data_IF_674866079384
#
_entry.id   IF_674866079384
#
_cell.length_a   1.000
_cell.length_b   1.000
_cell.length_c   1.000
_cell.angle_alpha   90.00
_cell.angle_beta   90.00
_cell.angle_gamma   90.00
#
_symmetry.space_group_name_H-M   'P 1'
#
loop_
_entity.id
_entity.type
_entity.pdbx_description
1 polymer ?
#
# COMPACT_ATOMS: atom_id res chain seq x y z
N UNK A 1 -24.67 -33.94 -12.64
CA UNK A 1 -25.38 -34.07 -11.11
C UNK A 1 -26.78 -33.24 -11.51
N UNK A 2 -27.87 -33.69 -10.56
CA UNK A 2 -29.16 -33.92 -10.92
C UNK A 2 -29.90 -32.29 -9.87
N UNK A 3 -30.07 -31.45 -10.17
CA UNK A 3 -30.42 -30.02 -9.54
C UNK A 3 -31.12 -29.97 -7.94
N UNK A 4 -31.56 -31.29 -7.91
CA UNK A 4 -31.60 -31.74 -6.48
C UNK A 4 -30.83 -32.07 -5.71
N UNK A 5 -29.75 -32.76 -6.11
CA UNK A 5 -28.51 -33.16 -5.38
C UNK A 5 -27.58 -31.84 -5.16
N UNK A 6 -27.47 -30.66 -6.06
CA UNK A 6 -26.89 -29.86 -5.48
C UNK A 6 -27.32 -28.46 -4.60
N UNK A 7 -28.72 -28.97 -4.34
CA UNK A 7 -29.75 -28.04 -3.75
C UNK A 7 -29.55 -28.41 -2.51
N UNK A 8 -29.06 -30.36 -2.28
CA UNK A 8 -29.27 -30.71 -0.95
C UNK A 8 -27.84 -30.61 -0.39
N UNK A 9 -26.68 -30.30 -0.97
CA UNK A 9 -25.45 -30.00 -0.90
C UNK A 9 -25.04 -28.99 -0.42
N UNK A 10 -25.60 -27.85 -0.97
CA UNK A 10 -25.86 -26.34 -0.65
C UNK A 10 -25.93 -26.72 0.63
N UNK A 11 -27.20 -26.71 0.83
CA UNK A 11 -28.23 -26.49 2.50
C UNK A 11 -27.31 -27.45 3.59
N UNK A 12 -26.74 -28.36 3.30
CA UNK A 12 -26.03 -29.17 4.08
C UNK A 12 -24.52 -28.25 4.50
N UNK A 13 -24.22 -27.62 3.38
CA UNK A 13 -23.03 -27.13 3.57
C UNK A 13 -23.20 -25.56 4.29
N UNK A 14 -24.51 -24.99 4.17
CA UNK A 14 -24.74 -24.13 4.87
C UNK A 14 -25.60 -24.13 5.96
N UNK A 15 -25.63 -25.29 6.47
CA UNK A 15 -25.67 -26.07 7.83
C UNK A 15 -24.46 -25.68 8.70
N UNK A 16 -23.66 -26.62 8.16
CA UNK A 16 -22.20 -27.42 8.35
C UNK A 16 -21.42 -25.49 8.81
N UNK A 17 -21.85 -24.56 8.27
CA UNK A 17 -21.32 -23.18 8.22
C UNK A 17 -21.70 -22.68 9.54
N UNK A 18 -23.10 -22.67 9.52
CA UNK A 18 -23.78 -21.87 10.86
C UNK A 18 -22.88 -22.82 12.05
N UNK A 19 -23.44 -23.98 12.00
CA UNK A 19 -22.40 -24.86 13.12
C UNK A 19 -21.22 -24.32 13.75
N UNK A 20 -20.29 -24.28 12.68
CA UNK A 20 -19.28 -23.86 12.93
C UNK A 20 -19.12 -21.72 13.47
N UNK A 21 -20.34 -21.28 12.81
CA UNK A 21 -20.21 -20.18 13.26
C UNK A 21 -20.98 -19.94 14.41
N UNK A 22 -21.92 -20.43 15.18
CA UNK A 22 -22.20 -20.47 16.65
C UNK A 22 -21.09 -21.57 17.44
N UNK A 23 -20.17 -22.06 17.04
CA UNK A 23 -19.42 -23.02 18.14
C UNK A 23 -18.11 -21.76 18.48
N UNK A 24 -17.73 -21.22 16.99
CA UNK A 24 -16.56 -20.14 16.91
C UNK A 24 -16.94 -18.80 18.07
N UNK A 25 -18.51 -18.90 17.93
CA UNK A 25 -19.25 -17.28 18.70
C UNK A 25 -18.79 -17.90 20.28
N UNK A 26 -19.23 -19.03 20.48
CA UNK A 26 -19.37 -19.99 22.09
C UNK A 26 -17.98 -19.59 22.72
N UNK A 27 -16.94 -19.82 21.31
CA UNK A 27 -15.26 -19.95 21.87
C UNK A 27 -15.17 -18.84 22.51
N UNK A 28 -15.20 -17.87 21.88
CA UNK A 28 -15.06 -16.83 21.92
C UNK A 28 -16.46 -15.87 23.27
N UNK A 29 -17.03 -16.30 23.68
CA UNK A 29 -17.74 -15.87 24.90
C UNK A 29 -17.09 -16.14 26.30
N UNK A 30 -16.72 -17.61 26.00
CA UNK A 30 -15.81 -18.30 27.07
C UNK A 30 -14.63 -17.61 27.44
N UNK A 31 -13.79 -17.33 26.83
CA UNK A 31 -12.27 -16.34 26.85
C UNK A 31 -12.82 -15.15 27.69
N UNK A 32 -14.39 -14.20 27.42
CA UNK A 32 -14.72 -13.75 27.85
C UNK A 32 -15.55 -13.68 29.41
N UNK A 33 -15.52 -14.75 29.70
CA UNK A 33 -16.74 -15.17 30.71
C UNK A 33 -15.61 -14.71 32.04
N UNK A 34 -13.90 -14.53 31.54
CA UNK A 34 -13.14 -14.76 32.76
C UNK A 34 -12.24 -12.92 32.84
N UNK A 35 -12.48 -12.42 31.75
CA UNK A 35 -11.95 -11.21 31.34
C UNK A 35 -12.41 -10.02 32.61
N UNK A 36 -11.54 -9.67 33.67
CA UNK A 36 -12.68 -8.71 34.49
C UNK A 36 -11.32 -7.35 34.63
N UNK A 37 -10.11 -7.63 33.95
CA UNK A 37 -9.19 -6.85 33.93
C UNK A 37 -9.50 -6.12 32.47
N UNK A 38 -9.23 -4.57 32.31
CA UNK A 38 -8.78 -3.77 31.19
C UNK A 38 -7.48 -4.17 30.20
N UNK A 39 -6.86 -5.56 30.52
CA UNK A 39 -5.52 -5.31 29.67
C UNK A 39 -6.19 -6.22 28.46
N UNK A 40 -5.08 -6.50 27.01
CA UNK A 40 -5.25 -6.58 25.99
C UNK A 40 -5.64 -8.37 26.01
N UNK A 41 -6.56 -9.00 25.23
CA UNK A 41 -7.16 -9.96 25.04
C UNK A 41 -5.87 -10.94 24.57
N UNK A 42 -5.25 -11.72 26.12
CA UNK A 42 -4.35 -13.39 25.10
C UNK A 42 -4.11 -13.87 24.01
N UNK A 43 -5.63 -13.98 23.22
CA UNK A 43 -5.68 -14.68 22.37
C UNK A 43 -4.75 -14.43 21.19
N UNK A 44 -3.98 -15.17 20.88
CA UNK A 44 -3.21 -14.95 19.73
C UNK A 44 -3.36 -14.75 18.31
N UNK A 45 -4.66 -15.62 17.91
CA UNK A 45 -5.19 -15.52 16.73
C UNK A 45 -5.83 -14.11 16.62
N UNK A 46 -6.76 -14.15 17.81
CA UNK A 46 -7.45 -12.54 17.45
C UNK A 46 -6.57 -11.45 17.37
N UNK A 47 -5.61 -11.30 18.55
CA UNK A 47 -4.65 -10.11 18.24
C UNK A 47 -4.01 -10.10 16.27
N UNK A 48 -3.88 -11.32 16.34
CA UNK A 48 -3.32 -11.27 15.11
C UNK A 48 -3.90 -10.49 13.90
N UNK A 49 -5.20 -11.22 13.63
CA UNK A 49 -6.13 -10.51 12.77
C UNK A 49 -6.32 -9.24 13.23
N UNK A 50 -6.33 -8.90 14.57
CA UNK A 50 -6.53 -7.48 14.82
C UNK A 50 -5.34 -6.83 13.64
N UNK A 51 -4.30 -6.99 13.97
CA UNK A 51 -3.24 -6.82 13.36
C UNK A 51 -3.52 -6.55 11.85
N UNK A 52 -3.49 -7.49 11.85
CA UNK A 52 -3.80 -7.54 9.72
C UNK A 52 -4.80 -6.50 9.35
N UNK A 53 -6.18 -6.39 10.23
CA UNK A 53 -6.86 -5.92 9.77
C UNK A 53 -6.19 -4.06 9.74
N UNK A 54 -5.65 -4.10 10.50
CA UNK A 54 -4.78 -2.40 10.34
C UNK A 54 -3.60 -2.33 9.47
N UNK A 55 -3.05 -3.30 9.12
CA UNK A 55 -2.38 -3.24 7.87
C UNK A 55 -2.53 -4.25 6.90
N UNK A 56 -3.42 -4.24 6.19
CA UNK A 56 -4.32 -4.80 5.54
C UNK A 56 -3.21 -5.15 3.96
N UNK A 57 -2.33 -4.63 4.02
CA UNK A 57 -1.31 -4.40 2.75
C UNK A 57 -0.46 -5.25 3.33
N UNK A 58 0.72 -5.16 4.05
CA UNK A 58 1.54 -5.68 4.34
C UNK A 58 1.91 -7.27 5.05
N UNK A 59 2.87 -8.14 4.30
CA UNK A 59 3.07 -9.70 4.24
C UNK A 59 4.30 -9.78 5.05
N UNK A 60 4.21 -10.70 5.60
CA UNK A 60 5.48 -11.09 6.92
C UNK A 60 5.80 -12.18 5.70
N UNK A 61 6.73 -12.73 5.08
CA UNK A 61 7.47 -13.56 4.43
C UNK A 61 8.25 -14.63 5.20
N UNK A 62 8.93 -14.02 5.98
CA UNK A 62 10.70 -14.70 6.69
C UNK A 62 10.49 -13.71 7.52
N UNK A 63 11.09 -14.86 8.91
CA UNK A 63 11.65 -14.24 10.07
C UNK A 63 12.51 -15.28 9.92
N UNK A 64 13.42 -14.81 10.55
CA UNK A 64 14.82 -15.63 10.98
C UNK A 64 15.63 -15.02 12.23
N UNK A 65 15.69 -15.18 13.65
CA UNK A 65 16.35 -14.98 14.62
C UNK A 65 17.39 -15.78 14.84
N UNK A 66 18.34 -15.40 15.25
CA UNK A 66 19.43 -15.96 15.63
C UNK A 66 19.23 -15.17 17.19
N UNK A 67 18.97 -16.50 17.84
CA UNK A 67 19.40 -16.47 19.50
C UNK A 67 20.87 -16.84 19.74
N UNK A 68 22.00 -16.04 20.45
CA UNK A 68 23.10 -16.41 21.21
C UNK A 68 22.58 -17.51 22.18
N UNK A 69 22.95 -18.93 21.78
CA UNK A 69 23.08 -20.03 22.74
C UNK A 69 23.66 -19.88 24.06
N UNK A 70 24.86 -19.07 24.60
CA UNK A 70 24.76 -18.63 25.42
C UNK A 70 24.97 -16.80 26.43
N UNK A 71 24.79 -17.07 27.40
CA UNK A 71 23.88 -15.99 28.20
C UNK A 71 25.22 -14.77 28.19
N UNK A 72 26.07 -14.40 27.60
CA UNK A 72 27.09 -13.96 28.54
C UNK A 72 26.93 -12.60 27.49
N UNK A 73 27.10 -13.16 26.00
CA UNK A 73 27.14 -11.30 24.68
C UNK A 73 25.98 -11.81 23.52
N UNK A 74 24.59 -11.25 24.33
CA UNK A 74 23.59 -11.56 23.89
C UNK A 74 23.07 -10.35 22.39
N UNK A 75 23.62 -10.90 21.62
CA UNK A 75 23.69 -10.26 20.50
C UNK A 75 22.75 -10.69 19.45
N UNK A 76 21.47 -10.57 19.39
CA UNK A 76 20.37 -11.32 18.64
C UNK A 76 20.44 -10.83 16.93
N UNK A 77 20.65 -11.12 16.13
CA UNK A 77 20.50 -11.01 15.16
C UNK A 77 19.34 -11.20 14.35
N UNK A 78 18.54 -10.55 13.63
CA UNK A 78 17.08 -10.59 13.27
C UNK A 78 16.92 -10.14 11.24
N UNK A 79 16.77 -11.58 11.00
CA UNK A 79 16.72 -11.14 8.89
C UNK A 79 15.00 -11.36 8.58
N UNK A 80 14.58 -10.24 8.44
CA UNK A 80 13.00 -10.31 8.01
C UNK A 80 12.82 -10.36 6.53
N UNK A 81 11.80 -10.67 6.08
CA UNK A 81 11.69 -10.18 4.55
C UNK A 81 10.09 -9.93 4.64
N UNK A 82 9.63 -9.21 4.19
CA UNK A 82 7.92 -8.84 3.78
C UNK A 82 7.72 -7.81 2.48
N UNK A 83 6.54 -7.95 2.00
CA UNK A 83 5.50 -7.18 1.39
C UNK A 83 5.22 -6.21 1.64
N UNK A 84 4.77 -5.15 1.18
CA UNK A 84 3.71 -4.22 0.88
C UNK A 84 2.96 -3.85 0.33
N UNK A 85 1.57 -4.20 -0.45
CA UNK A 85 1.18 -5.00 -1.56
C UNK A 85 1.88 -4.72 -2.59
N UNK A 86 2.68 -4.03 -3.64
CA UNK A 86 3.75 -4.28 -4.94
C UNK A 86 5.22 -4.01 -4.41
N UNK A 87 5.50 -4.13 -3.09
CA UNK A 87 7.05 -3.65 -2.58
C UNK A 87 7.37 -4.83 -1.57
N UNK A 88 8.56 -5.04 -1.85
CA UNK A 88 9.30 -6.37 -1.20
C UNK A 88 10.62 -5.60 -0.63
N UNK A 89 10.65 -5.94 0.67
CA UNK A 89 11.63 -5.29 1.58
C UNK A 89 12.39 -6.46 2.01
N UNK A 90 13.53 -6.75 2.60
CA UNK A 90 14.66 -7.17 3.13
C UNK A 90 15.47 -6.86 3.91
N UNK A 91 15.48 -6.80 5.58
CA UNK A 91 16.04 -6.56 6.32
C UNK A 91 16.87 -6.88 7.23
N UNK A 92 17.89 -6.42 7.71
CA UNK A 92 18.61 -7.01 9.15
C UNK A 92 18.65 -6.07 10.18
N UNK A 93 18.59 -6.56 11.25
CA UNK A 93 18.52 -6.02 12.49
C UNK A 93 19.20 -6.54 13.26
N UNK A 94 20.15 -5.97 14.27
CA UNK A 94 20.01 -6.78 15.59
C UNK A 94 20.53 -5.43 17.21
N UNK A 95 19.96 -6.16 17.88
CA UNK A 95 19.41 -5.79 19.01
C UNK A 95 20.34 -6.43 20.58
N UNK A 96 20.39 -5.32 21.75
CA UNK A 96 21.33 -6.00 22.34
C UNK A 96 20.66 -4.84 23.52
N UNK A 97 20.15 -5.69 24.94
CA UNK A 97 18.84 -5.30 25.99
C UNK A 97 18.24 -4.70 25.58
N UNK A 98 16.93 -4.87 24.38
CA UNK A 98 16.45 -4.76 24.15
C UNK A 98 16.52 -3.12 23.14
N UNK A 99 17.83 -2.89 22.67
CA UNK A 99 18.03 -1.62 21.98
C UNK A 99 18.36 -2.05 20.62
N UNK A 100 17.77 -1.55 19.56
CA UNK A 100 18.82 -1.62 18.08
C UNK A 100 19.99 -0.90 18.29
N UNK A 101 21.05 -2.11 17.38
CA UNK A 101 22.36 -1.88 17.59
C UNK A 101 22.75 -1.67 16.13
N UNK A 102 22.25 -2.19 15.03
CA UNK A 102 22.56 -2.48 13.71
C UNK A 102 21.28 -2.50 13.21
N UNK A 103 20.93 -1.93 12.21
CA UNK A 103 19.99 -1.61 10.99
C UNK A 103 20.55 -1.32 9.87
N UNK A 104 20.11 -2.45 8.50
CA UNK A 104 20.77 -2.59 7.31
C UNK A 104 19.30 -3.29 6.19
N UNK A 105 18.94 -2.60 5.31
CA UNK A 105 18.21 -2.59 4.29
C UNK A 105 18.35 -3.61 3.07
N UNK A 106 19.03 -5.08 3.10
CA UNK A 106 19.79 -5.77 2.37
C UNK A 106 19.07 -5.61 0.78
N UNK A 107 17.56 -5.69 0.81
CA UNK A 107 16.90 -5.63 -0.65
C UNK A 107 15.89 -4.63 -0.61
N UNK A 108 15.39 -3.76 -1.71
CA UNK A 108 14.27 -3.34 -2.06
C UNK A 108 13.98 -4.00 -3.30
N UNK A 109 12.52 -4.48 -4.03
CA UNK A 109 11.91 -4.36 -4.89
C UNK A 109 10.89 -4.03 -4.66
N UNK A 110 10.25 -3.07 -6.21
CA UNK A 110 10.92 -3.03 -7.14
C UNK A 110 12.72 -1.67 -7.03
N UNK A 111 13.73 -2.18 -7.55
CA UNK A 111 14.73 -1.13 -7.38
C UNK A 111 14.67 0.49 -7.74
N UNK A 112 13.96 0.58 -8.84
CA UNK A 112 13.81 1.81 -8.66
C UNK A 112 12.67 2.71 -8.22
N UNK A 113 12.68 2.75 -6.97
CA UNK A 113 11.46 3.30 -6.18
C UNK A 113 12.38 4.44 -5.20
N UNK A 114 11.54 5.37 -4.61
CA UNK A 114 12.39 6.36 -3.78
C UNK A 114 12.49 6.50 -2.77
N UNK A 115 12.80 4.97 -2.36
CA UNK A 115 13.03 5.04 -0.90
C UNK A 115 14.42 5.44 -0.40
N UNK A 116 15.63 5.04 -1.12
CA UNK A 116 16.65 5.59 -0.56
C UNK A 116 17.24 6.59 -0.12
N UNK A 117 16.29 7.60 0.56
CA UNK A 117 16.15 8.81 1.71
C UNK A 117 15.86 8.54 2.85
N UNK A 118 14.55 7.55 3.07
CA UNK A 118 14.37 7.05 3.92
C UNK A 118 15.12 5.79 4.62
N UNK A 119 15.93 4.92 3.74
CA UNK A 119 16.59 3.83 3.81
C UNK A 119 17.76 4.02 4.61
N UNK A 120 18.48 5.61 4.22
CA UNK A 120 19.27 6.09 4.25
C UNK A 120 19.17 6.56 5.71
N UNK A 121 18.41 7.28 5.83
CA UNK A 121 18.53 7.67 7.19
C UNK A 121 18.00 7.29 8.63
N UNK A 122 17.32 5.69 8.23
CA UNK A 122 16.45 4.69 9.06
C UNK A 122 17.70 4.08 9.24
N UNK A 123 18.98 3.54 8.79
CA UNK A 123 20.06 2.93 8.90
C UNK A 123 20.64 3.40 9.67
N UNK A 124 20.94 4.82 9.69
CA UNK A 124 21.79 5.39 10.23
C UNK A 124 21.55 6.04 11.62
N UNK A 125 19.85 6.22 11.68
CA UNK A 125 19.85 6.07 12.87
C UNK A 125 19.06 5.39 13.82
N UNK A 126 18.73 4.18 12.99
CA UNK A 126 18.66 2.72 13.79
C UNK A 126 17.52 2.47 13.74
N UNK A 127 16.39 3.66 13.22
CA UNK A 127 14.84 3.38 13.22
C UNK A 127 14.04 3.09 12.62
N UNK A 128 14.09 1.90 13.28
CA UNK A 128 13.38 0.59 12.29
C UNK A 128 11.83 0.97 12.11
N UNK A 129 11.10 1.77 13.15
CA UNK A 129 9.56 2.20 12.89
C UNK A 129 9.50 3.03 12.11
N UNK A 130 11.01 4.20 11.67
CA UNK A 130 10.59 5.09 10.65
C UNK A 130 10.52 4.29 9.13
N UNK A 131 11.31 3.77 9.06
CA UNK A 131 11.00 2.75 7.86
C UNK A 131 10.25 1.94 7.37
N UNK A 132 9.51 1.01 8.40
CA UNK A 132 8.40 0.23 8.57
C UNK A 132 7.01 1.64 7.94
N UNK A 133 7.24 2.13 9.22
CA UNK A 133 5.88 3.58 8.31
C UNK A 133 6.05 4.24 7.12
N UNK A 134 7.12 4.55 6.69
CA UNK A 134 7.14 5.51 5.58
C UNK A 134 7.28 4.53 4.17
N UNK A 135 7.85 3.12 4.62
CA UNK A 135 7.68 1.73 3.27
C UNK A 135 6.53 1.53 3.20
N UNK A 136 5.10 1.55 3.83
CA UNK A 136 4.10 1.07 4.18
C UNK A 136 2.91 3.02 3.68
N UNK A 137 3.47 3.74 3.97
CA UNK A 137 2.87 5.06 3.64
C UNK A 137 3.36 5.15 1.78
N UNK A 138 4.39 4.40 1.58
CA UNK A 138 5.14 5.03 0.40
C UNK A 138 3.94 3.55 -0.54
N UNK A 139 3.87 2.86 -0.21
CA UNK A 139 3.01 1.47 -0.89
C UNK A 139 0.96 2.13 -0.71
N UNK A 140 0.76 2.39 0.02
CA UNK A 140 -0.19 3.06 -0.03
C UNK A 140 -0.52 4.06 -1.05
N UNK A 141 0.41 5.05 -1.47
CA UNK A 141 0.22 6.34 -2.13
C UNK A 141 0.24 5.63 -3.35
N UNK A 142 1.16 4.74 -3.63
CA UNK A 142 1.66 3.72 -4.66
C UNK A 142 0.13 3.08 -5.15
N UNK A 143 -0.38 2.27 -4.44
CA UNK A 143 -1.91 1.83 -4.86
C UNK A 143 -2.69 2.97 -5.41
N UNK A 144 -2.95 3.89 -4.28
CA UNK A 144 -4.06 4.81 -4.87
C UNK A 144 -3.73 5.30 -6.26
N UNK A 145 -2.94 5.91 -6.24
CA UNK A 145 -2.56 6.24 -7.82
C UNK A 145 -2.40 5.08 -8.64
N UNK A 146 -2.60 4.25 -8.53
CA UNK A 146 -2.70 3.06 -9.68
C UNK A 146 -3.85 2.96 -9.73
N UNK A 147 -4.82 2.49 -8.60
CA UNK A 147 -6.51 2.84 -8.74
C UNK A 147 -6.78 4.22 -9.27
N UNK A 148 -6.40 5.19 -9.25
CA UNK A 148 -6.67 6.41 -10.14
C UNK A 148 -6.75 6.22 -11.30
N UNK A 149 -5.35 5.59 -11.51
CA UNK A 149 -5.30 5.95 -13.24
C UNK A 149 -6.13 4.79 -13.82
N UNK A 150 -6.49 3.56 -13.29
CA UNK A 150 -7.41 2.60 -14.10
C UNK A 150 -8.67 3.46 -13.83
N UNK A 151 -9.66 4.12 -12.48
CA UNK A 151 -10.71 5.11 -12.66
C UNK A 151 -10.43 5.65 -13.88
N UNK A 152 -9.56 6.55 -14.12
CA UNK A 152 -9.61 7.69 -15.29
C UNK A 152 -9.67 6.49 -16.72
N UNK A 153 -9.21 5.78 -16.96
CA UNK A 153 -8.39 5.09 -17.88
C UNK A 153 -10.11 4.30 -18.53
N UNK A 154 -10.79 3.97 -17.28
CA UNK A 154 -12.39 3.21 -17.22
C UNK A 154 -13.12 4.28 -17.91
N UNK A 155 -13.51 5.82 -17.39
CA UNK A 155 -14.01 6.52 -17.24
C UNK A 155 -14.06 7.48 -19.01
N UNK A 156 -12.58 7.26 -19.15
CA UNK A 156 -12.46 7.90 -20.78
C UNK A 156 -11.62 6.38 -21.71
N UNK A 157 -12.76 5.67 -21.67
CA UNK A 157 -12.47 4.89 -22.75
C UNK A 157 -12.50 4.73 -23.70
N UNK A 158 -13.03 6.22 -24.35
CA UNK A 158 -12.51 6.54 -26.12
C UNK A 158 -11.44 6.93 -26.27
N UNK A 159 -10.41 7.36 -25.24
CA UNK A 159 -9.44 8.08 -25.18
C UNK A 159 -8.15 6.51 -25.30
N UNK A 160 -7.28 7.02 -26.54
CA UNK A 160 -6.03 6.16 -25.77
C UNK A 160 -5.07 6.84 -24.80
N UNK A 161 -4.71 5.38 -24.01
CA UNK A 161 -4.52 5.92 -22.52
C UNK A 161 -3.03 4.59 -22.58
N UNK A 162 -1.54 5.17 -22.32
CA UNK A 162 -0.72 4.75 -21.71
C UNK A 162 0.31 5.36 -20.79
N UNK A 163 0.84 3.95 -19.92
CA UNK A 163 1.73 4.25 -18.77
C UNK A 163 2.63 4.23 -18.99
N UNK A 164 3.79 5.19 -18.27
CA UNK A 164 4.76 5.39 -19.13
C UNK A 164 5.52 6.00 -17.15
N UNK A 165 6.62 5.76 -17.47
CA UNK A 165 8.23 5.94 -16.43
C UNK A 165 7.55 5.15 -14.96
N UNK A 166 7.22 4.30 -15.34
CA UNK A 166 6.80 2.98 -14.19
C UNK A 166 5.59 3.24 -13.58
N UNK A 167 4.62 4.23 -14.35
CA UNK A 167 3.28 4.21 -13.84
C UNK A 167 3.44 5.46 -13.00
N UNK A 168 4.17 6.82 -12.74
CA UNK A 168 4.60 7.82 -12.54
C UNK A 168 3.84 8.43 -13.18
N UNK A 169 3.45 8.21 -14.80
CA UNK A 169 2.64 9.33 -16.27
C UNK A 169 1.79 8.45 -16.78
N UNK A 170 0.42 9.24 -16.56
CA UNK A 170 -0.61 8.65 -17.49
C UNK A 170 -1.15 9.12 -18.64
N UNK A 171 -0.53 9.11 -19.81
CA UNK A 171 -0.86 9.92 -20.88
C UNK A 171 -2.03 9.37 -21.70
N UNK A 172 -3.19 10.38 -22.05
CA UNK A 172 -3.69 10.45 -22.22
C UNK A 172 -4.22 10.76 -24.05
N UNK A 173 -4.42 10.58 -24.95
CA UNK A 173 -4.61 10.73 -26.33
C UNK A 173 -6.03 10.65 -27.29
N UNK A 174 -5.97 11.81 -27.68
CA UNK A 174 -7.66 11.89 -28.45
C UNK A 174 -7.15 12.25 -30.00
N UNK A 175 -7.42 11.31 -30.60
CA UNK A 175 -7.30 11.25 -32.39
C UNK A 175 -8.24 12.19 -33.04
N UNK A 176 -9.46 12.65 -31.90
CA UNK A 176 -10.55 13.98 -32.71
C UNK A 176 -10.11 15.00 -32.68
N UNK A 177 -9.08 15.33 -31.30
CA UNK A 177 -8.83 16.98 -31.07
C UNK A 177 -7.62 16.70 -31.17
N UNK A 178 -6.45 15.43 -31.39
CA UNK A 178 -5.49 15.26 -32.25
C UNK A 178 -4.43 16.42 -30.67
N UNK A 179 -5.03 15.84 -29.30
CA UNK A 179 -4.56 16.41 -28.27
C UNK A 179 -3.76 15.22 -27.22
N UNK A 180 -2.61 15.65 -27.15
CA UNK A 180 -2.09 14.36 -25.70
C UNK A 180 -2.29 15.46 -24.88
N UNK A 181 -2.28 14.61 -23.35
CA UNK A 181 -2.20 15.28 -22.23
C UNK A 181 -1.43 13.96 -21.41
N UNK A 182 -0.95 14.51 -20.71
CA UNK A 182 0.14 13.60 -20.02
C UNK A 182 0.27 14.01 -18.51
N UNK A 183 -0.26 13.06 -17.54
CA UNK A 183 -0.73 13.30 -15.74
C UNK A 183 0.68 12.65 -15.62
N UNK A 184 0.82 13.49 -14.36
CA UNK A 184 2.40 13.10 -13.85
C UNK A 184 1.86 12.76 -12.35
N UNK A 185 2.17 11.65 -11.72
CA UNK A 185 1.78 11.68 -9.95
C UNK A 185 3.25 11.28 -9.06
N UNK A 186 3.92 12.01 -9.14
CA UNK A 186 5.16 11.76 -8.46
C UNK A 186 5.06 11.30 -7.01
N UNK A 187 5.55 10.82 -5.84
CA UNK A 187 5.71 10.28 -4.43
C UNK A 187 7.51 10.54 -4.38
N UNK A 188 7.15 11.15 -3.52
CA UNK A 188 9.01 11.14 -2.97
C UNK A 188 9.06 11.83 -1.06
N UNK A 189 9.99 11.38 -0.71
CA UNK A 189 11.00 11.29 0.36
C UNK A 189 11.54 13.03 0.89
N UNK A 190 10.23 14.01 0.36
CA UNK A 190 11.05 15.33 0.95
C UNK A 190 11.07 15.55 2.23
N UNK A 191 9.87 14.73 3.40
CA UNK A 191 10.10 15.44 4.54
C UNK A 191 10.08 13.75 5.29
N UNK A 192 11.00 13.15 6.21
CA UNK A 192 10.96 11.91 6.66
C UNK A 192 10.13 11.76 7.75
N UNK A 193 9.54 10.89 8.17
CA UNK A 193 9.62 9.98 7.32
C UNK A 193 8.18 9.58 6.01
N UNK A 194 7.34 10.53 6.00
CA UNK A 194 6.34 10.06 5.34
C UNK A 194 6.34 10.85 3.97
N UNK A 195 6.48 10.02 2.71
CA UNK A 195 5.74 10.50 1.80
C UNK A 195 5.39 11.41 1.36
N UNK A 196 5.26 12.49 0.25
CA UNK A 196 4.82 13.84 0.10
C UNK A 196 4.43 12.71 -1.60
N UNK A 197 3.26 13.79 -2.53
CA UNK A 197 3.02 13.43 -3.52
C UNK A 197 2.74 14.64 -4.13
N UNK A 198 2.86 14.71 -5.47
CA UNK A 198 2.49 16.03 -6.52
C UNK A 198 1.94 15.38 -7.42
N UNK A 199 1.32 16.03 -8.08
CA UNK A 199 0.61 15.74 -9.65
C UNK A 199 0.31 17.22 -10.63
N UNK A 200 0.85 16.47 -11.02
CA UNK A 200 0.73 17.94 -12.75
C UNK A 200 0.78 17.49 -13.73
N UNK A 201 0.36 18.27 -14.47
CA UNK A 201 -0.32 17.92 -15.65
C UNK A 201 0.46 18.91 -17.09
N UNK A 202 0.74 18.06 -18.44
CA UNK A 202 1.37 18.44 -19.23
C UNK A 202 0.46 18.59 -20.26
N UNK A 203 -0.12 19.32 -21.35
CA UNK A 203 -1.60 19.50 -22.40
C UNK A 203 -0.60 19.74 -23.46
N UNK A 204 -0.22 18.89 -24.89
CA UNK A 204 0.30 19.09 -26.00
C UNK A 204 -0.54 19.25 -27.06
N UNK A 205 -0.60 19.73 -28.35
CA UNK A 205 -1.00 19.63 -29.34
C UNK A 205 0.04 19.66 -30.77
N UNK A 206 -0.31 19.40 -31.87
CA UNK A 206 0.45 19.32 -33.19
C UNK A 206 1.59 20.80 -32.93
N UNK A 207 0.85 21.95 -32.34
CA UNK A 207 1.50 23.59 -32.72
C UNK A 207 2.64 23.31 -31.63
N UNK A 208 2.95 22.72 -30.48
CA UNK A 208 3.26 22.46 -29.12
C UNK A 208 2.48 22.55 -27.96
N UNK A 209 3.33 22.53 -26.84
CA UNK A 209 3.09 22.47 -25.22
C UNK A 209 2.14 23.67 -25.20
N UNK A 210 1.02 23.43 -24.59
CA UNK A 210 -0.05 24.10 -24.25
C UNK A 210 0.19 25.03 -22.50
N UNK A 211 0.41 26.06 -22.82
CA UNK A 211 0.95 27.03 -21.41
C UNK A 211 -0.24 27.01 -20.34
N UNK A 212 0.05 27.29 -19.25
CA UNK A 212 -0.94 27.46 -17.91
C UNK A 212 -2.11 25.50 -17.80
N UNK A 213 -1.95 25.25 -18.54
CA UNK A 213 -2.92 23.60 -18.27
C UNK A 213 -2.55 22.91 -17.03
N UNK A 214 -1.14 23.08 -16.57
CA UNK A 214 -1.19 22.62 -14.53
C UNK A 214 -1.74 23.84 -13.91
N UNK A 215 -2.16 25.17 -14.37
CA UNK A 215 -2.35 26.13 -13.51
C UNK A 215 -3.93 25.91 -13.32
N UNK A 216 -4.51 25.58 -14.38
CA UNK A 216 -5.98 25.21 -14.45
C UNK A 216 -6.22 23.83 -13.79
N UNK A 217 -5.45 22.99 -14.07
CA UNK A 217 -5.72 21.38 -13.54
C UNK A 217 -5.91 21.40 -12.03
N UNK A 218 -4.65 22.58 -11.40
CA UNK A 218 -4.11 22.88 -9.77
C UNK A 218 -5.35 23.43 -9.03
N UNK A 219 -5.81 24.37 -9.82
CA UNK A 219 -7.25 25.25 -9.30
C UNK A 219 -8.99 24.44 -8.93
N UNK A 220 -8.67 23.36 -10.21
CA UNK A 220 -9.87 22.43 -10.08
C UNK A 220 -9.30 21.55 -9.31
N UNK A 221 -8.27 20.99 -8.98
CA UNK A 221 -8.14 19.93 -7.98
C UNK A 221 -8.17 20.74 -6.47
N UNK A 222 -7.60 21.74 -6.43
CA UNK A 222 -7.74 22.58 -5.05
C UNK A 222 -9.80 22.75 -5.10
N UNK A 223 -10.53 22.92 -5.85
CA UNK A 223 -11.52 23.29 -5.62
C UNK A 223 -12.88 21.74 -5.22
N UNK A 224 -12.45 20.79 -6.54
CA UNK A 224 -13.37 19.73 -6.53
C UNK A 224 -12.44 18.15 -5.59
N UNK A 225 -11.15 18.23 -5.24
CA UNK A 225 -10.30 17.37 -4.78
C UNK A 225 -9.52 16.54 -6.16
N UNK A 226 -8.46 15.35 -5.78
CA UNK A 226 -7.58 15.37 -6.85
C UNK A 226 -8.51 14.41 -8.10
N UNK A 227 -9.61 13.43 -7.66
CA UNK A 227 -10.21 12.32 -8.71
C UNK A 227 -11.30 13.38 -9.23
N UNK A 228 -12.04 14.07 -8.82
CA UNK A 228 -12.56 14.78 -9.34
C UNK A 228 -12.43 15.69 -10.24
N UNK A 229 -11.03 16.88 -9.85
CA UNK A 229 -10.80 17.76 -10.49
C UNK A 229 -9.81 17.42 -11.67
N UNK A 230 -9.04 16.15 -11.43
CA UNK A 230 -8.25 15.32 -12.70
C UNK A 230 -9.92 15.33 -13.70
N UNK A 231 -11.17 14.84 -13.23
CA UNK A 231 -11.71 13.93 -14.22
C UNK A 231 -12.64 15.55 -14.89
N UNK A 232 -13.11 16.58 -14.05
CA UNK A 232 -13.27 17.75 -15.28
C UNK A 232 -12.21 18.21 -16.03
N UNK A 233 -10.97 18.64 -15.47
CA UNK A 233 -10.01 18.51 -16.73
C UNK A 233 -10.15 17.90 -17.75
N UNK A 234 -9.80 16.61 -17.52
CA UNK A 234 -9.97 15.46 -18.92
C UNK A 234 -11.15 15.83 -19.75
N UNK A 235 -12.56 16.04 -18.74
CA UNK A 235 -13.42 15.69 -19.66
C UNK A 235 -13.32 17.47 -20.40
N UNK A 236 -12.89 18.80 -20.08
CA UNK A 236 -12.89 19.72 -20.45
C UNK A 236 -12.21 20.11 -21.54
N UNK A 237 -10.84 19.57 -21.69
CA UNK A 237 -9.74 19.35 -22.74
C UNK A 237 -9.82 18.49 -23.82
N UNK A 238 -9.95 16.83 -23.38
CA UNK A 238 -10.26 16.03 -24.10
C UNK A 238 -11.71 15.59 -24.95
N UNK A 239 -13.16 16.50 -24.81
CA UNK A 239 -13.78 15.85 -24.99
C UNK A 239 -14.23 16.46 -26.75
#
# INVERSE_FOLDING_TARGET
MNRNQLVAERDNLLADYNDLLLQAQRLQSKQLIHKYDALPLLDLPTRLQCLQQLYPLLKIHSFQSSQPEHHHHQQSAVHVTFSIDNLSIALRYATRQSQITHLSVTHVSPSRIPLEPLTHYCEQTLNLPFLLSGCYEYARLARFRTDLWEKLTSSFSYLTAHLRSQRNCLQLSSQKSNLTLDVYFFITFDRLPFPSSTVNVKLASEMGSIPHANEVCSALIKEYGLEHGLHEFIKAVMS
#
